data_IF_156448428376
#
_entry.id   IF_156448428376
#
_cell.length_a   1.000
_cell.length_b   1.000
_cell.length_c   1.000
_cell.angle_alpha   90.00
_cell.angle_beta   90.00
_cell.angle_gamma   90.00
#
_symmetry.space_group_name_H-M   'P 1'
#
loop_
_entity.id
_entity.type
_entity.pdbx_description
1 polymer ?
#
# COMPACT_ATOMS: atom_id res chain seq x y z
N UNK A 1 -13.46 8.97 -16.66
CA UNK A 1 -13.91 8.79 -15.23
C UNK A 1 -14.71 10.04 -15.12
N UNK A 2 -15.54 9.60 -14.11
CA UNK A 2 -16.58 11.12 -13.46
C UNK A 2 -16.09 11.87 -13.11
N UNK A 3 -16.80 12.94 -13.22
CA UNK A 3 -16.34 13.61 -11.66
C UNK A 3 -16.04 13.84 -10.50
N UNK A 4 -16.81 12.85 -9.52
CA UNK A 4 -17.14 12.67 -8.54
C UNK A 4 -15.44 11.73 -8.28
N UNK A 5 -14.91 11.15 -8.93
CA UNK A 5 -14.30 10.30 -8.66
C UNK A 5 -12.50 11.02 -8.34
N UNK A 6 -12.36 12.58 -9.54
CA UNK A 6 -12.12 13.54 -9.28
C UNK A 6 -11.93 14.41 -7.67
N UNK A 7 -13.55 14.93 -7.31
CA UNK A 7 -13.56 15.69 -6.38
C UNK A 7 -13.23 14.65 -4.91
N UNK A 8 -13.24 12.98 -5.11
CA UNK A 8 -12.76 11.79 -3.83
C UNK A 8 -11.31 12.22 -3.62
N UNK A 9 -10.62 12.51 -5.03
CA UNK A 9 -9.27 12.39 -4.25
C UNK A 9 -8.63 14.41 -4.41
N UNK A 10 -9.30 14.97 -4.64
CA UNK A 10 -8.91 16.23 -4.63
C UNK A 10 -9.59 16.79 -3.45
N UNK A 11 -8.22 17.31 -2.40
CA UNK A 11 -9.29 17.74 -1.18
C UNK A 11 -10.21 18.93 -1.27
N UNK A 12 -11.37 19.13 -0.36
CA UNK A 12 -12.30 19.59 -0.52
C UNK A 12 -12.12 21.07 -1.17
N UNK A 13 -11.28 21.83 -0.67
CA UNK A 13 -11.08 23.32 -1.13
C UNK A 13 -10.84 23.40 -2.73
N UNK A 14 -10.04 21.94 -3.37
CA UNK A 14 -9.84 22.44 -5.06
C UNK A 14 -11.30 21.44 -5.72
N UNK A 15 -12.00 21.28 -5.02
CA UNK A 15 -13.69 20.42 -5.77
C UNK A 15 -13.93 22.66 -6.46
N UNK A 16 -13.80 23.66 -5.73
CA UNK A 16 -14.57 24.82 -6.17
C UNK A 16 -14.06 25.47 -7.51
N UNK A 17 -12.43 25.01 -7.81
CA UNK A 17 -11.86 25.64 -8.87
C UNK A 17 -11.81 24.95 -10.16
N UNK A 18 -12.33 23.54 -9.47
CA UNK A 18 -12.46 23.18 -11.21
C UNK A 18 -13.76 23.16 -11.78
N UNK A 19 -14.59 23.31 -11.04
CA UNK A 19 -15.79 23.75 -11.41
C UNK A 19 -16.04 25.65 -11.91
N UNK A 20 -15.03 26.09 -12.89
CA UNK A 20 -15.42 26.84 -13.89
C UNK A 20 -16.18 28.49 -13.25
N UNK A 21 -15.78 28.90 -11.92
CA UNK A 21 -15.85 30.03 -11.35
C UNK A 21 -14.81 30.63 -10.42
N UNK A 22 -14.26 31.41 -11.10
CA UNK A 22 -12.97 32.29 -10.27
C UNK A 22 -13.84 33.24 -9.61
N UNK A 23 -14.10 33.04 -8.54
CA UNK A 23 -14.43 34.46 -7.57
C UNK A 23 -13.42 35.69 -7.59
N UNK A 24 -13.78 36.77 -7.82
CA UNK A 24 -13.28 38.12 -7.93
C UNK A 24 -11.55 37.96 -7.38
N UNK A 25 -10.92 38.47 -8.39
CA UNK A 25 -9.52 38.95 -8.69
C UNK A 25 -9.11 39.02 -9.80
N UNK A 26 -8.45 40.39 -9.58
CA UNK A 26 -8.08 41.66 -10.38
C UNK A 26 -7.33 41.61 -11.90
N UNK A 27 -7.55 40.23 -12.42
CA UNK A 27 -7.11 40.32 -13.86
C UNK A 27 -7.41 38.76 -14.12
N UNK A 28 -7.98 38.61 -15.58
CA UNK A 28 -8.42 36.86 -15.34
C UNK A 28 -6.97 35.96 -15.39
N UNK A 29 -7.07 35.23 -14.78
CA UNK A 29 -5.97 34.37 -14.62
C UNK A 29 -6.05 33.33 -15.77
N UNK A 30 -4.79 33.19 -16.29
CA UNK A 30 -4.61 31.80 -17.55
C UNK A 30 -5.76 30.72 -17.10
N UNK A 31 -6.22 30.01 -17.66
CA UNK A 31 -6.55 28.29 -17.44
C UNK A 31 -5.45 27.56 -17.14
N UNK A 32 -3.56 27.89 -17.47
CA UNK A 32 -2.46 27.66 -17.28
C UNK A 32 -2.15 27.72 -15.91
N UNK A 33 -2.15 29.11 -15.37
CA UNK A 33 -1.65 29.69 -13.96
C UNK A 33 -2.51 28.70 -13.22
N UNK A 34 -3.77 28.71 -13.19
CA UNK A 34 -4.80 28.06 -12.39
C UNK A 34 -4.34 26.87 -12.21
N UNK A 35 -4.19 26.46 -13.02
CA UNK A 35 -3.85 24.73 -12.94
C UNK A 35 -2.04 24.24 -12.68
N UNK A 36 -1.45 25.52 -13.00
CA UNK A 36 -0.12 25.13 -12.03
C UNK A 36 -0.99 25.46 -10.51
N UNK A 37 -1.34 26.32 -10.28
CA UNK A 37 -1.33 26.65 -9.04
C UNK A 37 -1.87 25.27 -7.87
N UNK A 38 -2.93 24.76 -8.59
CA UNK A 38 -3.25 23.67 -8.30
C UNK A 38 -2.21 22.25 -8.26
N UNK A 39 -1.76 22.06 -9.35
CA UNK A 39 -0.54 21.33 -9.23
C UNK A 39 0.81 21.38 -8.28
N UNK A 40 0.69 22.55 -8.00
CA UNK A 40 1.56 23.02 -7.14
C UNK A 40 1.33 22.43 -5.96
N UNK A 41 0.10 22.86 -5.50
CA UNK A 41 -0.56 22.39 -4.10
C UNK A 41 -0.38 21.32 -3.38
N UNK A 42 -1.19 20.54 -4.77
CA UNK A 42 -1.16 18.83 -4.66
C UNK A 42 -0.25 18.35 -3.99
N UNK A 43 0.85 18.68 -4.65
CA UNK A 43 2.28 18.23 -4.24
C UNK A 43 3.25 19.00 -3.27
N UNK A 44 2.32 20.01 -2.33
CA UNK A 44 2.91 20.20 -1.48
C UNK A 44 3.30 19.73 -0.36
N UNK A 45 3.98 19.27 0.37
CA UNK A 45 4.14 18.22 1.33
C UNK A 45 3.69 18.80 2.88
N UNK A 46 3.23 19.86 2.87
CA UNK A 46 2.58 20.50 4.04
C UNK A 46 0.83 20.33 3.79
N UNK A 47 0.40 20.40 2.68
CA UNK A 47 -1.10 19.92 2.66
C UNK A 47 -1.15 18.29 2.38
N UNK A 48 -0.49 17.91 2.19
CA UNK A 48 -0.19 16.52 2.04
C UNK A 48 -0.38 15.82 3.21
N UNK A 49 0.40 16.20 4.59
CA UNK A 49 0.42 15.97 5.65
C UNK A 49 -1.09 16.24 6.25
N UNK A 50 -1.25 17.57 5.96
CA UNK A 50 -2.42 18.13 6.23
C UNK A 50 -3.75 17.20 6.05
N UNK A 51 -3.56 17.07 5.03
CA UNK A 51 -4.46 15.83 4.20
C UNK A 51 -4.72 14.30 4.52
N UNK A 52 -3.84 14.18 5.36
CA UNK A 52 -3.75 12.83 6.34
C UNK A 52 -4.32 11.78 4.98
N UNK A 53 -4.53 11.66 3.93
CA UNK A 53 -4.23 10.76 2.82
C UNK A 53 -3.13 9.51 3.35
N UNK A 54 -3.45 8.65 2.47
CA UNK A 54 -2.51 7.83 2.64
C UNK A 54 -2.48 7.28 1.02
N UNK A 55 -1.53 6.75 0.72
CA UNK A 55 -0.91 6.44 -0.71
C UNK A 55 -1.67 6.30 -1.87
N UNK A 56 -2.43 5.19 -1.40
CA UNK A 56 -3.37 4.58 -2.17
C UNK A 56 -4.34 5.82 -2.81
N UNK A 57 -4.59 6.75 -2.25
CA UNK A 57 -5.40 7.91 -3.00
C UNK A 57 -4.94 8.54 -3.98
N UNK A 58 -3.53 8.84 -3.68
CA UNK A 58 -2.53 9.64 -4.84
C UNK A 58 -2.41 8.55 -5.79
N UNK A 59 -2.08 7.27 -5.48
CA UNK A 59 -1.81 6.13 -6.99
C UNK A 59 -3.01 6.24 -7.75
N UNK A 60 -4.47 6.03 -6.93
CA UNK A 60 -5.39 6.47 -7.83
C UNK A 60 -5.43 7.24 -9.23
N UNK A 61 -5.39 8.63 -8.07
CA UNK A 61 -5.49 9.75 -8.38
C UNK A 61 -4.19 9.74 -10.05
N UNK A 62 -3.30 9.46 -9.89
CA UNK A 62 -1.46 9.43 -10.61
C UNK A 62 -2.11 8.60 -11.96
N UNK A 63 -2.77 7.15 -11.98
CA UNK A 63 -3.14 6.44 -12.91
C UNK A 63 -4.41 6.89 -13.78
N UNK A 64 -5.36 8.04 -13.35
CA UNK A 64 -5.93 8.68 -14.08
C UNK A 64 -5.97 9.83 -14.43
N UNK A 65 -4.92 10.41 -14.18
CA UNK A 65 -4.02 11.38 -14.41
C UNK A 65 -4.23 11.86 -15.61
N UNK A 66 -4.98 12.64 -16.96
CA UNK A 66 -5.22 12.92 -18.36
C UNK A 66 -4.17 13.61 -18.81
N UNK A 67 -2.91 13.84 -18.06
CA UNK A 67 -1.75 14.40 -19.02
C UNK A 67 -0.36 14.58 -17.55
N UNK A 68 0.53 14.76 -18.31
CA UNK A 68 1.55 15.02 -17.39
C UNK A 68 1.61 16.07 -16.61
N UNK A 69 1.34 16.86 -16.87
CA UNK A 69 0.40 18.24 -15.74
C UNK A 69 0.39 17.84 -14.38
N UNK A 70 -0.95 16.76 -14.60
CA UNK A 70 -0.93 16.40 -12.97
C UNK A 70 -0.55 15.10 -12.59
N UNK A 71 -0.02 13.77 -13.22
CA UNK A 71 0.74 12.92 -13.16
C UNK A 71 1.96 13.29 -12.66
N UNK A 72 2.65 14.40 -12.74
CA UNK A 72 3.98 14.81 -11.56
C UNK A 72 3.81 15.27 -10.58
N UNK A 73 2.79 15.99 -10.14
CA UNK A 73 2.52 16.43 -8.83
C UNK A 73 1.74 15.51 -7.98
N UNK A 74 1.26 14.47 -8.91
CA UNK A 74 0.06 13.35 -7.49
C UNK A 74 1.42 12.59 -7.71
N UNK A 75 2.70 12.23 -8.58
CA UNK A 75 3.83 11.43 -7.90
C UNK A 75 4.26 11.76 -6.66
N UNK A 76 4.80 13.26 -6.86
CA UNK A 76 5.45 14.03 -5.48
C UNK A 76 4.59 13.63 -4.26
N UNK A 77 2.89 13.90 -4.66
CA UNK A 77 2.19 13.99 -3.32
C UNK A 77 2.04 12.25 -2.89
N UNK A 78 2.29 11.49 -3.49
CA UNK A 78 2.48 10.15 -3.78
C UNK A 78 3.36 9.91 -2.91
N UNK A 79 4.99 10.43 -2.91
CA UNK A 79 6.04 10.16 -1.99
C UNK A 79 5.99 10.73 -0.81
N UNK A 80 5.48 12.25 -1.05
CA UNK A 80 5.09 12.56 0.42
C UNK A 80 4.00 12.20 1.72
N UNK A 81 3.54 11.41 1.13
CA UNK A 81 1.71 10.41 1.40
C UNK A 81 2.67 9.47 1.97
N UNK A 82 3.81 8.95 1.58
CA UNK A 82 4.56 8.33 2.55
C UNK A 82 4.85 8.00 4.16
N UNK A 83 5.11 9.39 4.31
CA UNK A 83 4.91 10.09 5.67
C UNK A 83 4.19 9.95 6.71
N UNK A 84 2.54 10.02 6.20
CA UNK A 84 1.56 9.28 6.67
C UNK A 84 1.27 8.06 7.39
N UNK A 85 2.19 7.00 6.87
CA UNK A 85 2.59 5.17 6.74
C UNK A 85 3.09 5.57 8.40
N UNK A 86 2.77 4.57 8.85
CA UNK A 86 3.82 4.48 10.44
C UNK A 86 4.93 3.99 9.88
N UNK A 87 6.02 4.37 11.05
CA UNK A 87 7.19 3.19 11.16
C UNK A 87 7.42 1.99 11.59
N UNK A 88 7.85 1.48 11.33
CA UNK A 88 7.68 -0.06 11.52
C UNK A 88 9.67 -0.39 11.78
N UNK A 89 9.79 -0.23 13.35
CA UNK A 89 10.78 -0.65 14.08
C UNK A 89 11.35 -1.94 13.53
N UNK A 90 12.71 -2.19 13.60
CA UNK A 90 13.55 -3.83 13.37
C UNK A 90 13.13 -4.50 12.07
N UNK A 91 13.30 -5.18 11.74
CA UNK A 91 13.59 -5.77 10.76
C UNK A 91 12.17 -7.10 10.16
N UNK A 92 11.71 -6.01 9.14
CA UNK A 92 10.37 -6.67 8.49
C UNK A 92 10.44 -7.83 7.26
N UNK A 93 9.55 -8.97 7.09
CA UNK A 93 9.72 -9.13 5.57
C UNK A 93 8.74 -8.90 4.76
N UNK A 94 8.59 -8.48 3.80
CA UNK A 94 7.46 -8.22 3.37
C UNK A 94 7.22 -8.84 1.82
N UNK A 95 6.64 -9.67 1.78
CA UNK A 95 6.40 -10.48 0.58
C UNK A 95 4.57 -10.02 0.06
N UNK A 96 4.95 -10.02 -1.44
CA UNK A 96 3.97 -9.16 -2.35
C UNK A 96 3.56 -10.36 -3.26
N UNK A 97 2.22 -10.86 -2.93
CA UNK A 97 1.84 -11.70 -3.98
C UNK A 97 1.77 -10.80 -5.88
N UNK A 98 2.09 -12.10 -6.94
CA UNK A 98 2.14 -11.81 -8.31
C UNK A 98 1.64 -12.40 -9.18
N UNK A 99 1.03 -13.83 -8.11
CA UNK A 99 0.29 -14.53 -9.15
C UNK A 99 -0.95 -14.17 -9.82
N UNK A 100 -1.57 -14.84 -11.34
CA UNK A 100 -2.12 -14.46 -12.14
C UNK A 100 -3.00 -14.32 -11.43
N UNK A 101 -4.00 -14.77 -10.76
CA UNK A 101 -5.45 -13.96 -9.63
C UNK A 101 -5.46 -12.98 -9.45
N UNK A 102 -4.05 -12.09 -8.74
CA UNK A 102 -4.30 -11.16 -8.19
C UNK A 102 -4.08 -9.85 -10.13
N UNK A 103 -3.65 -10.05 -10.89
CA UNK A 103 -3.88 -9.60 -12.15
C UNK A 103 -5.19 -9.45 -13.06
N UNK A 104 -6.20 -10.65 -12.80
CA UNK A 104 -7.28 -10.97 -13.24
C UNK A 104 -8.85 -10.14 -12.86
N UNK A 105 -8.10 -9.77 -11.41
CA UNK A 105 -9.75 -9.20 -10.53
C UNK A 105 -9.02 -7.68 -10.53
N UNK A 106 -9.70 -6.65 -10.70
CA UNK A 106 -10.13 -5.36 -10.41
C UNK A 106 -10.65 -5.53 -8.69
N UNK A 107 -9.94 -4.23 -8.08
CA UNK A 107 -10.48 -4.41 -6.60
C UNK A 107 -11.87 -3.63 -6.69
N UNK A 108 -12.41 -3.23 -7.67
CA UNK A 108 -13.86 -2.32 -7.98
C UNK A 108 -14.63 -2.23 -9.05
N UNK A 109 -15.28 -2.24 -9.32
CA UNK A 109 -16.37 -1.89 -11.06
C UNK A 109 -16.02 0.01 -11.18
N UNK A 110 -15.43 0.48 -10.22
CA UNK A 110 -14.81 2.10 -10.32
C UNK A 110 -13.62 2.29 -10.08
N UNK A 111 -12.48 1.20 -10.60
CA UNK A 111 -11.14 1.12 -9.63
C UNK A 111 -10.44 0.19 -11.16
N UNK A 112 -9.63 1.43 -11.71
CA UNK A 112 -8.78 0.16 -12.69
C UNK A 112 -7.60 -0.23 -12.04
N UNK A 113 -7.14 -0.17 -10.54
CA UNK A 113 -5.91 -0.93 -9.80
C UNK A 113 -6.85 -2.85 -9.74
N UNK A 114 -5.48 -3.20 -10.27
CA UNK A 114 -5.47 -4.54 -10.59
C UNK A 114 -5.27 -4.94 -8.80
N UNK A 115 -5.55 -6.25 -8.00
CA UNK A 115 -4.98 -6.60 -6.85
C UNK A 115 -3.40 -6.11 -6.44
N UNK A 116 -2.89 -6.90 -7.69
CA UNK A 116 -1.55 -7.22 -7.90
C UNK A 116 -0.81 -5.80 -7.71
N UNK A 117 -1.49 -4.53 -8.29
CA UNK A 117 -1.23 -2.99 -8.36
C UNK A 117 -0.96 -2.64 -6.79
N UNK A 118 -2.61 -2.82 -6.13
CA UNK A 118 -2.78 -2.42 -4.70
C UNK A 118 -1.94 -3.00 -3.99
N UNK A 119 -1.32 -4.49 -4.12
CA UNK A 119 -0.24 -5.39 -3.18
C UNK A 119 1.25 -4.75 -3.46
N UNK A 120 0.83 -4.54 -4.96
CA UNK A 120 2.86 -3.36 -5.01
C UNK A 120 2.88 -2.58 -4.26
N UNK A 121 1.87 -1.93 -4.19
CA UNK A 121 1.78 -0.21 -4.00
C UNK A 121 1.91 -0.09 -1.98
N UNK A 122 1.37 -1.39 -1.52
CA UNK A 122 1.07 -1.80 -0.34
C UNK A 122 2.62 -1.95 0.53
N UNK A 123 2.90 -2.99 -0.06
CA UNK A 123 4.07 -4.05 0.49
C UNK A 123 5.64 -2.63 -0.22
N UNK A 124 5.51 -2.01 -0.92
CA UNK A 124 6.28 -1.01 -0.84
C UNK A 124 6.57 0.20 -0.43
N UNK A 125 5.67 0.25 -0.52
CA UNK A 125 4.89 1.29 1.12
C UNK A 125 5.14 0.93 2.74
N UNK A 126 5.42 0.14 2.97
CA UNK A 126 5.32 -0.99 4.13
C UNK A 126 7.13 -0.95 4.14
N UNK A 127 7.40 -1.43 3.29
CA UNK A 127 9.01 -1.71 3.27
C UNK A 127 9.99 -0.32 2.99
N UNK A 128 9.28 0.96 2.48
CA UNK A 128 9.65 2.07 2.49
C UNK A 128 9.82 2.62 4.04
N UNK A 129 8.82 2.25 4.51
CA UNK A 129 8.37 3.15 5.95
C UNK A 129 9.36 1.95 7.27
N UNK A 130 9.94 0.79 6.99
CA UNK A 130 10.51 -0.24 7.70
C UNK A 130 11.49 0.53 7.97
N UNK A 131 12.61 0.05 9.59
CA UNK A 131 14.13 0.49 9.85
C UNK A 131 14.77 -0.25 8.88
N UNK A 132 14.67 -1.93 8.79
CA UNK A 132 15.15 -2.88 7.71
C UNK A 132 13.75 -3.28 7.72
N UNK A 133 14.13 -3.20 5.76
CA UNK A 133 13.00 -4.42 5.11
C UNK A 133 13.57 -5.03 3.81
N UNK A 134 12.93 -6.51 3.53
CA UNK A 134 13.03 -7.24 3.11
C UNK A 134 11.80 -7.06 1.55
N UNK A 135 11.66 -6.57 0.96
CA UNK A 135 10.81 -6.58 -0.10
C UNK A 135 10.98 -7.93 -0.71
N UNK A 136 10.09 -8.51 -0.93
CA UNK A 136 9.71 -9.80 -2.08
C UNK A 136 8.95 -9.93 -2.82
N UNK A 137 9.07 -10.01 -3.87
CA UNK A 137 7.60 -10.49 -5.10
C UNK A 137 7.74 -11.53 -5.31
N UNK A 138 5.89 -12.59 -5.05
CA UNK A 138 6.23 -13.99 -5.28
C UNK A 138 5.34 -14.45 -6.13
N UNK A 139 5.11 -15.59 -6.93
CA UNK A 139 4.18 -16.24 -7.09
C UNK A 139 4.49 -17.65 -7.35
N UNK A 140 4.77 -18.30 -8.77
CA UNK A 140 5.42 -19.79 -8.79
C UNK A 140 6.80 -19.65 -8.41
N UNK A 141 7.78 -18.44 -8.56
CA UNK A 141 8.98 -18.16 -8.14
C UNK A 141 8.84 -17.31 -7.13
N UNK A 142 10.09 -16.74 -6.03
CA UNK A 142 10.22 -15.67 -5.47
C UNK A 142 11.58 -14.86 -5.36
N UNK A 143 11.77 -13.69 -5.82
CA UNK A 143 12.80 -12.70 -5.75
C UNK A 143 12.78 -11.56 -4.86
N UNK A 144 13.99 -11.11 -4.79
CA UNK A 144 13.89 -9.92 -3.56
C UNK A 144 13.32 -8.77 -4.74
N UNK A 145 13.05 -7.98 -4.48
CA UNK A 145 12.55 -6.80 -5.05
C UNK A 145 13.25 -5.46 -4.33
N UNK A 146 14.68 -5.05 -5.15
CA UNK A 146 15.64 -4.03 -4.67
C UNK A 146 14.95 -2.96 -4.94
N UNK A 147 15.24 -1.94 -3.69
CA UNK A 147 14.68 -0.38 -3.36
C UNK A 147 15.60 0.08 -2.41
N UNK A 148 15.47 1.34 -2.72
CA UNK A 148 16.51 2.69 -2.31
C UNK A 148 15.46 3.04 -1.02
N UNK A 149 16.41 4.18 -0.16
CA UNK A 149 15.21 4.64 1.07
C UNK A 149 15.01 5.71 0.44
N UNK A 150 13.96 6.11 0.27
CA UNK A 150 13.78 7.69 -0.29
C UNK A 150 13.47 7.56 -2.11
N UNK A 151 13.46 6.12 -2.90
CA UNK A 151 13.29 5.86 -3.61
C UNK A 151 11.72 6.14 -3.88
N UNK A 152 11.09 6.49 -5.47
CA UNK A 152 9.68 6.71 -6.12
C UNK A 152 9.58 5.34 -5.36
N UNK A 153 8.15 5.34 -5.02
CA UNK A 153 7.32 4.16 -4.80
C UNK A 153 7.10 3.28 -6.42
N UNK A 154 7.07 4.45 -7.28
CA UNK A 154 6.27 4.14 -8.81
C UNK A 154 7.45 3.63 -9.36
N UNK A 155 9.07 3.73 -9.59
CA UNK A 155 9.39 3.47 -9.66
C UNK A 155 10.10 2.06 -9.38
N UNK A 156 9.42 1.59 -8.16
CA UNK A 156 9.85 0.61 -7.55
C UNK A 156 8.77 -0.62 -7.86
N UNK A 157 7.55 0.07 -8.00
CA UNK A 157 6.64 -1.16 -8.83
C UNK A 157 6.83 -1.43 -10.40
N UNK A 158 7.27 -0.74 -10.86
CA UNK A 158 7.96 -1.08 -12.28
C UNK A 158 8.83 -2.74 -12.39
N UNK A 159 9.52 -2.32 -11.24
CA UNK A 159 10.14 -3.74 -10.72
C UNK A 159 9.70 -4.89 -10.61
N UNK A 160 8.34 -4.83 -10.50
CA UNK A 160 7.51 -6.48 -9.88
C UNK A 160 6.84 -6.75 -11.23
N UNK A 161 6.80 -8.16 -11.52
CA UNK A 161 6.55 -9.30 -12.40
C UNK A 161 5.19 -9.84 -12.36
N UNK A 162 4.55 -10.18 -13.05
CA UNK A 162 3.51 -11.63 -13.01
C UNK A 162 4.14 -12.80 -13.15
N UNK A 163 4.00 -13.41 -12.22
CA UNK A 163 5.37 -14.41 -11.61
C UNK A 163 4.19 -15.39 -11.93
N UNK A 164 2.54 -15.77 -12.65
CA UNK A 164 1.90 -17.14 -12.86
C UNK A 164 1.38 -17.87 -11.70
N UNK A 165 1.27 -18.65 -11.39
CA UNK A 165 1.04 -19.39 -9.72
C UNK A 165 1.63 -19.16 -8.65
N UNK A 166 1.20 -19.49 -7.46
CA UNK A 166 1.41 -19.44 -5.98
C UNK A 166 1.84 -20.01 -5.39
N UNK A 167 3.45 -20.11 -4.85
CA UNK A 167 3.28 -20.64 -3.88
C UNK A 167 4.52 -19.60 -2.64
N UNK A 168 3.54 -19.54 -1.81
CA UNK A 168 3.53 -18.60 -0.54
C UNK A 168 4.11 -18.94 0.80
N UNK A 169 4.02 -20.89 0.87
CA UNK A 169 4.85 -21.73 1.68
C UNK A 169 6.65 -21.75 0.96
N UNK A 170 7.07 -21.70 -0.48
CA UNK A 170 8.10 -21.47 -0.61
C UNK A 170 8.93 -20.28 -0.39
N UNK A 171 7.89 -19.42 -0.91
CA UNK A 171 8.63 -18.10 -0.73
C UNK A 171 8.86 -17.73 0.66
N UNK A 172 7.90 -17.74 1.58
CA UNK A 172 8.41 -17.46 3.47
C UNK A 172 9.67 -18.58 3.61
N UNK A 173 9.76 -19.82 3.54
CA UNK A 173 11.12 -20.37 3.17
C UNK A 173 12.36 -20.22 3.19
N UNK A 174 12.53 -19.41 1.60
CA UNK A 174 13.17 -19.12 0.86
C UNK A 174 13.76 -17.85 1.50
N UNK A 175 13.14 -16.89 1.97
CA UNK A 175 13.02 -15.52 2.38
C UNK A 175 13.03 -15.29 3.91
N UNK A 176 12.38 -15.84 4.83
CA UNK A 176 12.53 -15.61 5.83
C UNK A 176 13.81 -15.98 6.44
N UNK A 177 14.70 -14.96 7.28
CA UNK A 177 15.62 -15.05 7.75
C UNK A 177 16.07 -14.23 9.42
N UNK A 178 15.37 -14.49 10.43
CA UNK A 178 15.14 -14.52 11.40
C UNK A 178 14.22 -12.63 11.68
N UNK A 179 13.61 -12.38 10.89
CA UNK A 179 13.02 -11.18 10.72
C UNK A 179 11.77 -11.02 12.14
N UNK A 180 12.13 -9.79 12.44
CA UNK A 180 11.46 -9.42 13.93
C UNK A 180 9.64 -9.62 13.58
N UNK A 181 9.64 -9.40 11.86
CA UNK A 181 7.66 -9.37 11.58
C UNK A 181 7.39 -9.57 10.09
N UNK A 182 6.94 -10.80 9.70
CA UNK A 182 6.32 -11.03 8.43
C UNK A 182 5.00 -10.36 8.15
N UNK A 183 4.97 -9.86 6.71
CA UNK A 183 3.99 -8.96 6.15
C UNK A 183 3.79 -9.89 4.70
N UNK A 184 2.60 -10.70 5.02
CA UNK A 184 1.93 -11.50 3.14
C UNK A 184 0.35 -10.69 3.12
N UNK A 185 1.00 -9.89 1.54
CA UNK A 185 -0.14 -9.52 0.78
C UNK A 185 -0.29 -10.01 -0.52
N UNK A 186 -1.60 -10.93 -0.39
CA UNK A 186 -2.25 -11.87 -1.37
C UNK A 186 -3.49 -11.94 -1.18
N UNK A 187 -3.94 -12.67 -2.81
CA UNK A 187 -5.59 -12.64 -2.58
C UNK A 187 -6.04 -14.30 -2.24
N UNK A 188 -5.07 -15.14 -1.30
CA UNK A 188 -5.32 -16.51 -0.80
C UNK A 188 -6.05 -17.71 -1.65
N UNK A 189 -5.41 -17.54 -2.99
CA UNK A 189 -5.62 -18.61 -3.45
C UNK A 189 -4.20 -19.57 -3.22
N UNK A 190 -4.49 -20.28 -2.36
CA UNK A 190 -3.26 -21.10 -1.75
C UNK A 190 -3.49 -22.49 -2.37
N UNK A 191 -2.49 -23.04 -3.24
CA UNK A 191 -2.51 -24.40 -3.73
C UNK A 191 -1.55 -24.87 -2.83
N UNK A 192 -2.80 -26.02 -2.12
CA UNK A 192 -1.98 -27.12 -0.96
C UNK A 192 -0.34 -27.91 -1.50
N UNK A 193 0.13 -26.56 -0.15
CA UNK A 193 1.80 -27.19 -0.39
C UNK A 193 2.06 -28.70 0.35
N UNK A 194 2.56 -29.44 0.01
CA UNK A 194 2.82 -30.82 0.88
C UNK A 194 3.89 -30.99 2.12
N UNK A 195 4.42 -29.27 2.68
CA UNK A 195 4.96 -28.78 3.45
C UNK A 195 4.53 -27.86 4.66
N UNK A 196 3.04 -27.81 4.23
CA UNK A 196 2.36 -27.40 5.96
C UNK A 196 1.88 -25.97 5.16
N UNK A 197 1.33 -24.96 6.09
CA UNK A 197 0.85 -23.73 5.72
C UNK A 197 2.16 -22.74 5.95
N UNK A 198 1.88 -21.69 5.12
CA UNK A 198 2.38 -20.62 5.09
C UNK A 198 3.45 -20.06 6.25
N UNK A 199 2.63 -19.92 7.57
CA UNK A 199 2.37 -18.87 8.88
C UNK A 199 2.91 -19.95 10.04
N UNK A 200 2.92 -21.85 9.41
CA UNK A 200 4.01 -22.58 10.04
C UNK A 200 5.31 -22.86 10.14
N UNK A 201 5.55 -22.02 9.12
CA UNK A 201 7.41 -21.82 8.63
C UNK A 201 7.89 -21.07 9.48
N UNK A 202 6.99 -19.73 10.37
CA UNK A 202 7.37 -19.42 10.85
C UNK A 202 7.81 -18.97 12.03
N UNK A 203 8.69 -18.83 13.41
CA UNK A 203 8.39 -19.26 14.72
C UNK A 203 6.78 -18.61 15.30
N UNK A 204 6.60 -19.18 16.18
CA UNK A 204 4.59 -18.77 16.09
C UNK A 204 4.98 -17.26 17.57
N UNK A 205 5.96 -16.90 18.19
CA UNK A 205 6.40 -15.82 18.71
C UNK A 205 6.69 -14.92 17.73
N UNK A 206 7.13 -15.10 16.36
CA UNK A 206 7.56 -13.56 15.55
C UNK A 206 5.75 -13.43 14.60
N UNK A 207 5.61 -12.15 15.05
CA UNK A 207 4.51 -11.85 14.12
C UNK A 207 3.92 -12.14 13.05
N UNK A 208 2.63 -12.72 12.66
CA UNK A 208 2.73 -12.56 10.96
C UNK A 208 1.28 -11.80 10.54
N UNK A 209 1.11 -11.00 9.56
CA UNK A 209 0.27 -10.07 8.95
C UNK A 209 -0.01 -10.65 7.92
N UNK A 210 -1.13 -11.01 7.41
CA UNK A 210 -1.96 -11.41 6.19
C UNK A 210 -2.51 -10.49 5.88
N UNK A 211 -2.78 -9.51 5.04
CA UNK A 211 -3.95 -9.30 3.80
C UNK A 211 -4.04 -9.83 2.61
N UNK A 212 -5.70 -10.09 2.62
CA UNK A 212 -6.41 -11.01 2.21
C UNK A 212 -7.09 -10.16 1.06
N UNK A 213 -6.84 -9.93 -0.02
CA UNK A 213 -7.64 -9.02 -1.41
C UNK A 213 -8.52 -9.76 -1.71
N UNK A 214 -8.66 -10.80 -1.91
CA UNK A 214 -9.99 -11.28 -2.36
C UNK A 214 -11.17 -11.23 -1.67
N UNK A 215 -11.15 -10.87 -0.40
CA UNK A 215 -12.52 -10.80 0.11
C UNK A 215 -13.18 -11.99 0.34
N UNK A 216 -12.73 -13.35 0.12
CA UNK A 216 -13.65 -14.62 -0.05
C UNK A 216 -13.50 -14.81 1.70
N UNK A 217 -14.09 -15.33 2.09
CA UNK A 217 -14.99 -15.71 3.20
C UNK A 217 -14.33 -17.30 4.25
N UNK A 218 -13.21 -17.10 3.77
CA UNK A 218 -12.43 -18.23 4.34
C UNK A 218 -10.93 -17.67 4.47
N UNK A 219 -10.32 -16.50 5.34
CA UNK A 219 -9.73 -16.77 6.03
C UNK A 219 -8.97 -17.70 6.80
N UNK A 220 -8.03 -18.79 6.08
CA UNK A 220 -7.63 -19.84 6.63
C UNK A 220 -6.55 -19.99 6.93
N UNK A 221 -5.81 -19.36 8.08
CA UNK A 221 -5.10 -19.73 8.99
C UNK A 221 -5.96 -19.71 10.21
N UNK A 222 -5.42 -19.55 11.37
CA UNK A 222 -6.30 -20.14 12.58
C UNK A 222 -6.28 -17.65 13.02
N UNK A 223 -7.42 -17.51 12.50
CA UNK A 223 -7.68 -16.09 13.03
C UNK A 223 -7.47 -15.65 14.17
N UNK A 224 -6.61 -15.57 14.85
CA UNK A 224 -6.86 -14.53 16.50
C UNK A 224 -5.87 -15.53 17.23
N UNK A 225 -5.12 -16.34 16.67
CA UNK A 225 -3.79 -17.24 17.32
C UNK A 225 -2.60 -16.10 17.59
N UNK A 226 -2.84 -15.71 18.68
CA UNK A 226 -1.59 -13.96 19.36
C UNK A 226 -1.00 -14.16 18.19
N UNK A 227 -0.22 -14.25 17.32
CA UNK A 227 0.71 -14.02 16.91
C UNK A 227 0.18 -14.00 15.05
N UNK A 228 -0.83 -14.22 14.64
CA UNK A 228 -1.30 -14.77 13.38
C UNK A 228 -2.05 -13.85 12.95
N UNK A 229 -2.48 -12.98 12.07
CA UNK A 229 -3.47 -11.67 11.88
C UNK A 229 -3.51 -11.67 10.54
N UNK A 230 -5.34 -11.98 9.96
CA UNK A 230 -5.63 -11.90 8.86
C UNK A 230 -6.71 -10.88 8.51
N UNK A 231 -6.13 -9.82 7.55
CA UNK A 231 -7.12 -8.69 7.27
C UNK A 231 -7.79 -8.91 6.19
N UNK A 232 -8.86 -8.49 6.26
CA UNK A 232 -9.55 -8.37 4.34
C UNK A 232 -9.51 -7.33 4.20
N UNK A 233 -9.27 -6.90 2.72
CA UNK A 233 -9.16 -5.71 2.03
C UNK A 233 -8.16 -4.72 2.52
N UNK A 234 -7.55 -4.04 1.43
CA UNK A 234 -6.54 -3.02 1.10
C UNK A 234 -6.91 -1.67 1.10
N UNK A 235 -6.83 -1.19 2.61
CA UNK A 235 -7.56 0.59 2.99
C UNK A 235 -7.13 1.07 3.44
N UNK A 236 -6.57 2.62 3.55
CA UNK A 236 -6.05 3.26 4.21
C UNK A 236 -5.48 3.05 5.35
N UNK A 237 -6.89 2.54 5.83
CA UNK A 237 -6.28 1.67 7.40
C UNK A 237 -5.47 0.62 8.08
N UNK A 238 -5.23 -0.17 6.57
CA UNK A 238 -4.27 -1.22 6.50
C UNK A 238 -3.28 -0.63 7.11
N UNK A 239 -2.96 0.50 7.00
CA UNK A 239 -1.39 0.91 7.27
C UNK A 239 -1.21 1.00 8.55
N UNK A 240 -2.25 1.29 9.58
CA UNK A 240 -2.62 1.37 10.59
C UNK A 240 -2.55 0.20 11.21
N UNK A 241 -2.68 -0.80 11.45
CA UNK A 241 -3.07 -2.12 11.90
C UNK A 241 -1.72 -2.83 12.60
N UNK A 242 -0.44 -2.70 11.82
CA UNK A 242 0.91 -3.54 12.39
C UNK A 242 1.21 -2.66 14.08
N UNK A 243 1.18 -1.60 13.86
CA UNK A 243 1.84 -0.78 14.93
C UNK A 243 0.71 -0.65 15.98
N UNK A 244 -0.64 -0.87 15.78
CA UNK A 244 -1.90 -0.69 15.99
C UNK A 244 -1.86 -2.38 17.38
N UNK A 245 -1.79 -3.17 16.60
CA UNK A 245 -1.71 -4.53 17.22
C UNK A 245 -0.11 -4.81 18.07
N UNK A 246 1.06 -4.34 17.51
CA UNK A 246 2.13 -4.40 18.16
C UNK A 246 2.37 -3.67 19.35
N UNK A 247 1.73 -2.76 19.37
CA UNK A 247 1.48 -1.59 20.91
C UNK A 247 0.79 -1.90 21.83
N UNK A 248 -0.31 -3.09 21.63
CA UNK A 248 -0.98 -4.24 22.36
C UNK A 248 -0.11 -5.12 23.22
N UNK A 249 0.96 -5.35 22.55
CA UNK A 249 1.49 -6.15 23.47
C UNK A 249 2.42 -5.40 24.31
N UNK A 250 2.97 -4.76 23.73
CA UNK A 250 4.48 -3.72 24.11
C UNK A 250 3.69 -2.71 25.47
N UNK A 251 2.28 -2.43 25.64
CA UNK A 251 2.03 -1.75 26.62
C UNK A 251 2.37 -2.11 27.96
N UNK A 252 2.82 -1.62 28.91
CA UNK A 252 3.39 -1.27 29.97
C UNK A 252 2.10 -1.18 31.21
N UNK A 253 1.53 -1.91 31.75
CA UNK A 253 0.13 -1.55 32.36
C UNK A 253 0.53 -0.12 33.80
N UNK A 254 0.02 0.60 33.80
CA UNK A 254 0.12 1.49 34.38
C UNK A 254 0.45 1.70 35.93
N UNK A 255 0.50 0.64 36.42
CA UNK A 255 0.95 0.70 37.71
C UNK A 255 1.60 -0.16 38.25
N UNK A 256 2.94 -0.77 37.24
CA UNK A 256 3.62 -2.05 37.33
C UNK A 256 5.08 -0.72 37.61
N UNK A 257 5.56 -0.04 38.08
CA UNK A 257 6.42 1.26 38.30
C UNK A 257 6.59 0.95 40.06
#
# INVERSE_FOLDING_TARGET
MDKAAWEAVIPPWARWRWCGTCGTSTRPESRDEAAARVAARISDPAEVARSRQFPFRFLAAYRHAPSRRWSYPLEQALGHSLANVPALPGRTLVLVDRSGSMFYSRMSDRSELTRADAAAVFGTALALRAEKADLVEFGSTSDPVAFRRGESVLKILQRFRDLGGTDTTGAVRKHYARHDRVLIVTDEQYAHNGRGAPTEQIPADVPVYTWNLAGYRAGHGPSGTANRHTFGGLSDAAFRMVPLLESGRDAHWPWAV
#
